data_IF_179067241210
#
_entry.id   IF_179067241210
#
_cell.length_a   1.000
_cell.length_b   1.000
_cell.length_c   1.000
_cell.angle_alpha   90.00
_cell.angle_beta   90.00
_cell.angle_gamma   90.00
#
_symmetry.space_group_name_H-M   'P 1'
#
loop_
_entity.id
_entity.type
_entity.pdbx_description
1 polymer ?
#
# COMPACT_ATOMS: atom_id res chain seq x y z
N UNK A 1 -1.66 -10.44 -35.15
CA UNK A 1 -0.81 -11.14 -34.07
C UNK A 1 -1.36 -11.93 -33.39
N UNK A 2 -1.22 -13.22 -33.57
CA UNK A 2 -1.37 -14.97 -32.45
C UNK A 2 -0.92 -14.38 -31.56
N UNK A 3 -1.09 -14.41 -30.22
CA UNK A 3 -0.94 -14.40 -28.89
C UNK A 3 -0.98 -15.68 -28.27
N UNK A 4 -0.01 -15.98 -27.79
CA UNK A 4 0.02 -17.56 -26.44
C UNK A 4 -0.01 -17.41 -25.51
N UNK A 5 -1.24 -17.51 -24.69
CA UNK A 5 -1.31 -17.42 -23.35
C UNK A 5 -0.43 -19.05 -22.41
N UNK A 6 0.29 -18.71 -22.09
CA UNK A 6 1.33 -19.17 -21.09
C UNK A 6 0.70 -19.20 -19.86
N UNK A 7 0.37 -20.50 -19.05
CA UNK A 7 -0.26 -20.61 -18.21
C UNK A 7 -1.99 -21.37 -17.69
N UNK A 8 -2.63 -21.62 -17.11
CA UNK A 8 -3.56 -22.11 -16.82
C UNK A 8 -4.20 -20.86 -15.55
N UNK A 9 -5.48 -20.03 -16.18
CA UNK A 9 -6.16 -19.11 -15.26
C UNK A 9 -6.92 -19.93 -14.43
N UNK A 10 -6.23 -20.49 -13.23
CA UNK A 10 -6.46 -20.98 -12.13
C UNK A 10 -6.85 -19.73 -10.70
N UNK A 11 -7.63 -19.44 -10.11
CA UNK A 11 -8.04 -19.13 -9.54
C UNK A 11 -6.91 -19.20 -8.39
N UNK A 12 -6.14 -18.18 -7.66
CA UNK A 12 -5.40 -18.77 -6.18
C UNK A 12 -6.79 -19.20 -4.92
N UNK A 13 -6.07 -20.06 -4.32
CA UNK A 13 -6.66 -20.29 -3.29
C UNK A 13 -7.13 -19.53 -2.32
N UNK A 14 -6.14 -18.42 -2.48
CA UNK A 14 -5.72 -16.91 -1.54
C UNK A 14 -5.56 -15.73 -2.17
N UNK A 15 -5.82 -15.02 -1.29
CA UNK A 15 -6.03 -13.52 -1.96
C UNK A 15 -4.57 -12.87 -2.14
N UNK A 16 -4.35 -12.17 -3.06
CA UNK A 16 -3.04 -11.26 -2.69
C UNK A 16 -2.57 -10.44 -1.84
N UNK A 17 -3.53 -9.80 -1.35
CA UNK A 17 -4.17 -9.48 0.24
C UNK A 17 -3.64 -10.12 1.14
N UNK A 18 -4.16 -11.09 1.72
CA UNK A 18 -4.20 -12.33 2.34
C UNK A 18 -2.76 -12.33 2.36
N UNK A 19 -1.67 -12.38 1.63
CA UNK A 19 -0.03 -12.33 1.19
C UNK A 19 0.39 -11.12 1.34
N UNK A 20 0.29 -10.22 1.36
CA UNK A 20 0.33 -8.65 1.63
C UNK A 20 0.81 -8.74 3.16
N UNK A 21 -0.55 -9.14 3.81
CA UNK A 21 -1.16 -9.15 5.25
C UNK A 21 0.45 -10.03 6.28
N UNK A 22 -0.03 -10.76 5.64
CA UNK A 22 1.14 -12.38 6.17
C UNK A 22 2.66 -11.69 5.84
N UNK A 23 3.30 -11.12 5.34
CA UNK A 23 4.64 -10.57 4.90
C UNK A 23 4.67 -9.73 5.72
N UNK A 24 3.90 -8.76 5.37
CA UNK A 24 3.94 -7.28 6.40
C UNK A 24 4.28 -8.07 7.71
N UNK A 25 2.70 -8.64 8.48
CA UNK A 25 3.29 -9.44 9.94
C UNK A 25 4.86 -10.15 10.55
N UNK A 26 5.21 -10.99 9.30
CA UNK A 26 6.64 -11.16 9.69
C UNK A 26 7.44 -10.08 9.72
N UNK A 27 7.51 -8.94 8.73
CA UNK A 27 8.34 -8.60 8.58
C UNK A 27 8.78 -7.38 9.57
N UNK A 28 7.39 -6.76 10.03
CA UNK A 28 7.15 -6.09 11.56
C UNK A 28 6.95 -6.61 12.89
N UNK A 29 7.54 -8.07 13.05
CA UNK A 29 8.16 -8.96 14.06
C UNK A 29 9.12 -8.97 14.21
N UNK A 30 10.15 -9.00 12.98
CA UNK A 30 11.40 -8.86 12.72
C UNK A 30 11.87 -7.69 12.78
N UNK A 31 11.38 -6.67 12.37
CA UNK A 31 12.29 -5.63 12.52
C UNK A 31 10.98 -4.16 13.06
N UNK A 32 11.16 -3.48 13.90
CA UNK A 32 10.32 -2.55 14.76
C UNK A 32 10.40 -1.03 13.96
N UNK A 33 11.32 -0.71 12.75
CA UNK A 33 11.73 -0.25 11.93
C UNK A 33 10.67 -0.53 10.80
N UNK A 34 10.12 -1.54 10.14
CA UNK A 34 9.08 -1.51 9.56
C UNK A 34 7.97 -1.28 9.71
N UNK A 35 7.00 -0.39 8.65
CA UNK A 35 6.33 0.81 9.48
C UNK A 35 5.01 0.23 7.79
N UNK A 36 3.75 0.50 8.47
CA UNK A 36 2.46 0.80 7.47
C UNK A 36 1.86 1.75 7.37
N UNK A 37 1.73 2.33 6.53
CA UNK A 37 1.01 3.46 6.35
C UNK A 37 -0.66 3.51 5.57
N UNK A 38 -1.35 3.97 5.92
CA UNK A 38 -3.02 3.65 5.25
C UNK A 38 -3.84 4.87 5.04
N UNK A 39 -4.64 4.66 4.17
CA UNK A 39 -5.79 5.99 4.03
C UNK A 39 -6.84 5.13 4.32
N UNK A 40 -7.56 4.70 5.22
CA UNK A 40 -8.28 4.21 6.08
C UNK A 40 -9.15 3.50 5.20
N UNK A 41 -8.21 2.52 4.86
CA UNK A 41 -8.37 1.39 4.09
C UNK A 41 -8.18 0.08 4.39
N UNK A 42 -8.29 -0.06 5.68
CA UNK A 42 -7.64 -1.26 6.56
C UNK A 42 -9.06 -2.78 6.25
N UNK A 43 -10.07 -2.34 5.80
CA UNK A 43 -10.80 -3.65 5.59
C UNK A 43 -10.80 -4.00 4.60
N UNK A 44 -10.33 -3.30 2.82
CA UNK A 44 -10.47 -3.43 1.74
C UNK A 44 -9.13 -4.23 1.64
N UNK A 45 -8.14 -4.41 2.47
CA UNK A 45 -6.63 -5.07 2.18
C UNK A 45 -6.37 -5.87 3.56
N UNK A 46 -7.38 -6.27 4.87
CA UNK A 46 -7.53 -6.70 5.57
C UNK A 46 -6.13 -6.34 6.58
N UNK A 47 -5.59 -5.60 6.43
CA UNK A 47 -4.47 -4.82 7.32
C UNK A 47 -4.81 -3.99 8.70
N UNK A 48 -6.30 -4.42 9.08
CA UNK A 48 -7.00 -4.02 10.40
C UNK A 48 -5.76 -5.20 11.52
N UNK A 49 -5.82 -6.15 11.09
CA UNK A 49 -4.83 -6.73 11.90
C UNK A 49 -3.40 -6.63 12.76
N UNK A 50 -2.87 -5.77 11.74
CA UNK A 50 -1.79 -5.31 11.65
C UNK A 50 -1.84 -4.08 12.39
N UNK A 51 -3.25 -3.02 13.03
CA UNK A 51 -2.91 -2.01 13.57
C UNK A 51 -3.14 -2.40 15.07
N UNK A 52 -3.66 -4.01 15.16
CA UNK A 52 -4.15 -4.41 16.43
C UNK A 52 -2.60 -4.84 16.85
N UNK A 53 -2.19 -5.64 16.27
CA UNK A 53 -0.91 -6.14 16.57
C UNK A 53 0.47 -5.99 16.93
N UNK A 54 0.66 -4.68 15.75
CA UNK A 54 1.19 -3.88 16.18
C UNK A 54 1.25 -2.30 15.68
N UNK A 55 0.75 -1.73 16.40
CA UNK A 55 0.06 -0.16 16.90
C UNK A 55 1.10 0.79 16.78
N UNK A 56 1.96 0.75 17.00
CA UNK A 56 3.37 1.74 17.16
C UNK A 56 3.95 1.43 15.71
N UNK A 57 4.28 0.69 14.62
CA UNK A 57 4.37 0.96 13.10
C UNK A 57 3.13 0.86 12.18
N UNK A 58 1.49 1.13 12.48
CA UNK A 58 0.66 1.23 12.03
C UNK A 58 0.32 2.66 11.78
N UNK A 59 0.33 3.22 11.02
CA UNK A 59 -0.62 4.74 11.00
C UNK A 59 -1.67 4.97 10.30
N UNK A 60 -2.74 5.55 10.48
CA UNK A 60 -4.12 5.44 9.34
C UNK A 60 -3.53 7.17 9.02
N UNK A 61 -3.66 7.55 7.69
CA UNK A 61 -3.46 9.07 7.71
C UNK A 61 -5.09 9.45 7.48
N UNK A 62 -5.93 8.70 7.14
CA UNK A 62 -7.18 9.19 6.65
C UNK A 62 -7.17 8.79 5.67
N UNK A 63 -8.61 9.17 4.53
CA UNK A 63 -8.55 9.42 3.38
C UNK A 63 -7.77 10.66 2.80
N UNK A 64 -6.62 10.62 2.48
CA UNK A 64 -5.65 11.82 2.51
C UNK A 64 -3.89 11.05 1.55
N UNK A 65 -4.49 10.78 0.75
CA UNK A 65 -3.25 10.36 -0.02
C UNK A 65 -1.83 11.07 -0.06
N UNK A 66 -2.25 12.33 0.15
CA UNK A 66 -1.04 13.36 -0.50
C UNK A 66 -0.42 13.37 0.96
N UNK A 67 -1.05 13.51 1.69
CA UNK A 67 -0.46 13.51 3.22
C UNK A 67 0.12 12.40 3.81
N UNK A 68 -0.41 10.98 3.40
CA UNK A 68 0.31 9.58 4.01
C UNK A 68 1.15 9.49 3.03
N UNK A 69 1.40 10.29 2.10
CA UNK A 69 2.78 10.06 1.23
C UNK A 69 3.99 10.91 1.93
N UNK A 70 3.47 12.18 2.38
CA UNK A 70 4.19 13.19 2.76
C UNK A 70 4.71 12.22 4.56
N UNK A 71 3.53 11.69 4.98
CA UNK A 71 3.43 10.96 6.29
C UNK A 71 4.94 9.71 6.15
N UNK A 72 4.81 8.79 5.14
CA UNK A 72 5.57 8.02 4.48
C UNK A 72 6.64 8.19 4.54
N UNK A 73 7.40 9.23 3.77
CA UNK A 73 8.48 10.22 3.45
C UNK A 73 9.06 10.79 4.40
N UNK A 74 8.52 10.84 5.57
CA UNK A 74 8.77 11.59 6.84
C UNK A 74 9.28 10.72 7.98
N UNK A 75 8.67 9.48 8.12
CA UNK A 75 9.20 7.76 8.40
C UNK A 75 10.62 7.71 7.62
N UNK A 76 10.19 7.61 6.62
CA UNK A 76 11.26 6.67 5.72
C UNK A 76 12.49 7.73 5.83
N UNK A 77 12.84 8.99 5.95
CA UNK A 77 13.58 9.88 6.24
C UNK A 77 14.33 9.46 8.23
N UNK A 78 13.43 9.25 8.77
CA UNK A 78 14.19 8.91 10.10
C UNK A 78 14.89 7.01 10.21
N UNK A 79 15.00 6.65 8.67
CA UNK A 79 15.43 5.54 8.68
C UNK A 79 14.66 4.45 8.60
N UNK A 80 13.68 4.18 8.46
CA UNK A 80 12.66 3.46 8.33
C UNK A 80 12.26 2.88 6.82
N UNK A 81 11.63 1.24 6.94
CA UNK A 81 11.07 1.41 5.68
C UNK A 81 9.79 0.88 5.75
N UNK A 82 8.83 1.81 4.85
CA UNK A 82 7.60 1.76 4.76
C UNK A 82 7.00 1.62 4.01
N UNK A 83 5.93 1.17 3.87
CA UNK A 83 4.74 0.63 3.02
C UNK A 83 3.76 1.70 3.29
N UNK A 84 3.01 2.19 2.49
CA UNK A 84 2.05 2.93 1.86
C UNK A 84 1.16 2.32 1.26
N UNK A 85 -0.16 2.57 1.44
CA UNK A 85 -1.13 1.84 1.11
C UNK A 85 -2.96 2.81 0.38
N UNK A 86 -2.92 2.65 -0.72
CA UNK A 86 -4.56 3.45 -0.63
C UNK A 86 -4.75 2.85 -2.15
N UNK A 87 -5.99 2.95 -2.48
CA UNK A 87 -6.30 2.41 -4.03
C UNK A 87 -5.53 2.54 -4.99
N UNK A 88 -4.87 1.65 -5.75
CA UNK A 88 -4.06 2.41 -7.09
C UNK A 88 -4.07 3.49 -7.87
N UNK A 89 -5.41 4.26 -8.07
CA UNK A 89 -5.91 5.17 -8.82
C UNK A 89 -5.52 6.37 -8.24
N UNK A 90 -5.91 6.02 -6.88
CA UNK A 90 -5.50 6.98 -5.75
C UNK A 90 -3.76 7.25 -5.41
N UNK A 91 -3.37 6.56 -5.01
CA UNK A 91 -1.76 6.55 -4.99
C UNK A 91 -0.70 6.58 -5.62
N UNK A 92 -1.39 6.73 -7.26
CA UNK A 92 -0.96 7.05 -8.39
C UNK A 92 -0.90 8.24 -8.48
N UNK A 93 -1.96 9.04 -8.99
CA UNK A 93 -2.86 10.31 -9.12
C UNK A 93 -2.86 11.59 -8.49
N UNK A 94 -3.67 11.03 -6.61
CA UNK A 94 -3.33 12.23 -6.07
C UNK A 94 -2.36 12.45 -5.31
N UNK A 95 -1.59 11.23 -5.09
CA UNK A 95 -0.48 11.73 -4.05
C UNK A 95 1.05 11.22 -4.87
N UNK A 96 0.95 12.03 -6.58
CA UNK A 96 1.55 11.91 -7.32
C UNK A 96 3.06 12.89 -7.08
N UNK A 97 2.37 13.73 -6.77
CA UNK A 97 3.63 15.09 -6.44
C UNK A 97 4.77 14.91 -5.54
N UNK A 98 4.38 14.52 -4.33
CA UNK A 98 4.49 14.12 -3.16
C UNK A 98 5.80 12.63 -3.12
N UNK A 99 5.35 11.53 -3.80
CA UNK A 99 5.92 10.84 -4.36
C UNK A 99 7.05 10.72 -5.08
N UNK A 100 6.85 11.75 -6.44
CA UNK A 100 8.04 12.09 -7.02
C UNK A 100 8.70 13.51 -6.03
N UNK A 101 8.33 14.39 -5.23
CA UNK A 101 9.40 15.13 -4.26
C UNK A 101 9.80 14.81 -3.32
N UNK A 102 9.00 14.29 -2.81
CA UNK A 102 9.37 13.59 -1.15
C UNK A 102 10.02 12.23 -0.78
N UNK A 103 9.68 11.36 -1.77
CA UNK A 103 10.26 10.52 -2.19
C UNK A 103 11.28 9.96 -2.96
N UNK A 104 11.32 10.24 -4.11
CA UNK A 104 12.26 9.67 -5.46
C UNK A 104 12.93 10.63 -5.28
N UNK A 105 12.83 11.79 -5.43
CA UNK A 105 13.55 13.26 -5.49
C UNK A 105 14.73 12.93 -4.59
N UNK A 106 14.19 13.38 -3.31
CA UNK A 106 14.90 12.99 -2.29
C UNK A 106 15.25 11.77 -1.50
N UNK A 107 15.51 10.64 -2.59
CA UNK A 107 15.91 9.18 -2.69
C UNK A 107 15.58 8.17 -1.26
N UNK A 108 14.39 8.77 -1.23
CA UNK A 108 13.59 8.20 0.64
C UNK A 108 13.11 6.52 -0.03
N UNK A 109 13.43 5.17 0.90
CA UNK A 109 12.78 4.03 0.46
C UNK A 109 11.39 3.67 1.13
N UNK A 110 10.07 4.61 0.46
CA UNK A 110 8.95 4.10 0.47
C UNK A 110 8.52 3.12 -0.36
N UNK A 111 7.77 2.27 -0.39
CA UNK A 111 7.07 0.85 -1.13
C UNK A 111 5.71 1.70 -1.33
N UNK A 112 4.98 1.75 -2.26
CA UNK A 112 3.80 2.56 -2.62
C UNK A 112 3.12 0.80 -3.17
N UNK A 113 1.86 0.45 -2.47
CA UNK A 113 0.80 -0.51 -2.61
C UNK A 113 -0.44 0.04 -2.98
N UNK A 114 -0.42 -0.28 -4.25
CA UNK A 114 -1.77 0.46 -4.99
C UNK A 114 -2.97 -0.75 -5.03
N UNK A 115 -3.70 -0.91 -4.33
CA UNK A 115 -4.60 -2.02 -4.29
C UNK A 115 -6.13 -2.16 -5.31
N UNK A 116 -7.29 -2.97 -5.87
CA UNK A 116 -8.03 -2.54 -6.43
C UNK A 116 -7.93 -1.57 -7.80
N UNK A 117 -6.70 -2.26 -8.84
CA UNK A 117 -5.99 -1.65 -9.91
C UNK A 117 -7.09 -1.56 -10.60
N UNK A 118 -7.83 -0.82 -11.96
CA UNK A 118 -8.19 -0.99 -13.33
C UNK A 118 -9.93 -0.49 -12.80
N UNK A 119 -10.60 -1.68 -13.18
CA UNK A 119 -12.00 -1.73 -13.17
C UNK A 119 -12.71 -2.62 -12.08
N UNK A 120 -11.76 -2.71 -11.18
CA UNK A 120 -12.33 -4.44 -10.09
C UNK A 120 -13.36 -3.86 -9.40
N UNK A 121 -13.14 -2.36 -9.13
CA UNK A 121 -13.98 -1.08 -7.97
C UNK A 121 -15.10 -0.72 -8.72
N UNK A 122 -16.04 -1.20 -9.66
CA UNK A 122 -17.31 -0.51 -10.73
C UNK A 122 -18.39 -0.27 -9.24
N UNK A 123 -18.88 -0.87 -8.76
CA UNK A 123 -19.53 0.20 -7.98
C UNK A 123 -18.75 1.21 -6.93
N UNK A 124 -17.51 1.17 -6.97
CA UNK A 124 -17.33 2.69 -6.14
C UNK A 124 -17.65 3.86 -6.82
N UNK A 125 -17.92 3.79 -8.43
CA UNK A 125 -17.98 4.86 -9.79
C UNK A 125 -16.91 4.97 -10.12
N UNK A 126 -17.04 5.87 -11.07
CA UNK A 126 -15.88 6.34 -12.18
C UNK A 126 -14.59 6.98 -11.75
N UNK A 127 -14.41 7.07 -10.72
CA UNK A 127 -13.29 7.66 -9.94
C UNK A 127 -12.14 6.46 -9.41
N UNK A 128 -12.69 5.65 -9.67
CA UNK A 128 -11.96 3.73 -9.34
C UNK A 128 -11.29 3.86 -10.44
#
# INVERSE_FOLDING_TARGET
MSFTLIGKHEKDSRANRDGYVTAMQEMMAADPKVCHVDCDLYNCINTAKLEKEFPKQTFNAGIAEADAMGIAAGLAATGRTVFMHSFGCFSSRRAYDQAFMSCAYAKLPVHVLGSDPGVCAAYNGGNH
#
